data_IF_197210581443
#
_entry.id   IF_197210581443
#
_cell.length_a   1.000
_cell.length_b   1.000
_cell.length_c   1.000
_cell.angle_alpha   90.00
_cell.angle_beta   90.00
_cell.angle_gamma   90.00
#
_symmetry.space_group_name_H-M   'P 1'
#
loop_
_entity.id
_entity.type
_entity.pdbx_description
1 polymer ?
#
# COMPACT_ATOMS: atom_id res chain seq x y z
N UNK A 1 4.61 26.98 23.84
CA UNK A 1 4.66 28.24 24.12
C UNK A 1 3.41 28.12 22.64
N UNK A 2 2.55 28.41 22.58
CA UNK A 2 1.30 29.00 21.59
C UNK A 2 1.82 30.44 21.06
N UNK A 3 2.48 31.12 20.33
CA UNK A 3 2.51 31.79 19.85
C UNK A 3 1.46 32.37 18.55
N UNK A 4 0.50 33.01 19.17
CA UNK A 4 -0.97 33.21 18.35
C UNK A 4 0.22 33.73 17.32
N UNK A 5 -1.26 33.88 15.84
CA UNK A 5 -0.76 33.90 14.85
C UNK A 5 -0.35 35.52 14.86
N UNK A 6 0.07 36.41 14.29
CA UNK A 6 0.18 37.81 13.86
C UNK A 6 -1.45 38.38 13.57
N UNK A 7 -1.65 39.52 14.32
CA UNK A 7 -2.89 40.13 13.63
C UNK A 7 -1.98 41.02 12.51
N UNK A 8 -3.35 40.33 11.53
CA UNK A 8 -3.07 40.64 9.95
C UNK A 8 -1.98 39.66 9.73
N UNK A 9 -1.82 38.87 10.09
CA UNK A 9 -1.03 37.27 9.17
C UNK A 9 -2.05 37.14 7.71
N UNK A 10 -1.36 37.47 6.57
CA UNK A 10 -1.84 37.20 5.14
C UNK A 10 -3.02 35.86 4.81
N UNK A 11 -2.29 35.10 5.64
CA UNK A 11 -2.34 33.65 5.38
C UNK A 11 -1.33 32.63 4.68
N UNK A 12 -0.57 31.95 4.89
CA UNK A 12 0.42 30.60 3.86
C UNK A 12 -0.35 30.82 2.09
N UNK A 13 -1.57 30.68 1.85
CA UNK A 13 -1.92 30.82 0.85
C UNK A 13 -2.23 32.29 -0.04
N UNK A 14 -2.07 33.11 0.52
CA UNK A 14 -1.93 34.42 0.19
C UNK A 14 -0.48 35.17 -0.71
N UNK A 15 -0.74 35.90 -1.75
CA UNK A 15 0.42 36.18 -2.57
C UNK A 15 1.06 36.99 -2.19
N UNK A 16 1.06 37.44 -0.95
CA UNK A 16 1.65 38.53 0.40
C UNK A 16 1.90 37.81 1.58
N UNK A 17 1.99 36.37 1.65
CA UNK A 17 2.63 35.61 2.33
C UNK A 17 4.22 35.69 2.54
N UNK A 18 4.88 36.01 3.68
CA UNK A 18 6.37 36.09 3.16
C UNK A 18 6.85 37.40 3.03
N UNK A 19 6.18 38.01 2.31
CA UNK A 19 6.38 39.27 1.69
C UNK A 19 5.37 40.36 2.20
N UNK A 20 4.27 40.26 2.97
CA UNK A 20 3.54 41.74 3.73
C UNK A 20 4.84 42.27 4.97
N UNK A 21 4.04 43.07 5.28
CA UNK A 21 4.96 44.01 6.62
C UNK A 21 4.14 43.15 8.21
N UNK A 22 3.33 42.32 7.77
CA UNK A 22 2.89 41.50 8.62
C UNK A 22 3.71 40.40 9.02
N UNK A 23 4.23 40.14 7.89
CA UNK A 23 5.37 38.67 8.39
C UNK A 23 6.63 39.17 8.64
N UNK A 24 7.18 40.49 8.69
CA UNK A 24 8.48 40.84 9.05
C UNK A 24 8.45 40.33 10.26
N UNK A 25 9.67 39.07 10.58
CA UNK A 25 9.99 38.73 12.04
C UNK A 25 9.31 37.56 12.48
N UNK A 26 8.65 36.83 11.53
CA UNK A 26 7.71 35.54 11.62
C UNK A 26 9.08 34.56 11.25
N UNK A 27 8.90 33.47 12.24
CA UNK A 27 9.90 32.24 12.04
C UNK A 27 9.51 31.67 10.66
N UNK A 28 8.78 31.44 10.28
CA UNK A 28 8.28 31.08 8.86
C UNK A 28 8.70 32.10 7.91
N UNK A 29 8.64 32.90 7.83
CA UNK A 29 8.93 33.82 6.41
C UNK A 29 9.13 33.49 5.63
N UNK A 30 10.54 32.95 5.34
CA UNK A 30 11.65 32.18 4.66
C UNK A 30 10.62 31.87 3.47
N UNK A 31 9.93 30.77 4.61
CA UNK A 31 8.96 29.28 3.80
C UNK A 31 8.03 29.99 2.89
N UNK A 32 7.13 30.84 3.77
CA UNK A 32 6.47 31.87 3.18
C UNK A 32 6.47 32.41 2.21
N UNK A 33 7.70 33.21 1.59
CA UNK A 33 8.56 34.13 0.88
C UNK A 33 8.83 33.28 -0.68
N UNK A 34 9.59 32.01 -0.42
CA UNK A 34 9.96 30.90 -1.28
C UNK A 34 8.55 30.06 -1.79
N UNK A 35 7.48 30.82 -1.65
CA UNK A 35 6.14 30.05 -2.08
C UNK A 35 5.95 28.57 -2.06
N UNK A 36 6.64 27.80 -1.45
CA UNK A 36 7.22 26.33 -1.15
C UNK A 36 5.26 25.87 -0.63
N UNK A 37 5.18 26.83 -0.13
CA UNK A 37 3.53 26.41 0.97
C UNK A 37 2.79 26.72 -0.16
N UNK A 38 2.59 27.66 -1.68
CA UNK A 38 1.66 27.62 -2.50
C UNK A 38 1.51 26.80 -3.29
N UNK A 39 2.91 26.35 -3.83
CA UNK A 39 2.94 25.67 -4.89
C UNK A 39 2.90 24.06 -4.37
N UNK A 40 2.75 23.89 -3.08
CA UNK A 40 1.63 22.94 -2.98
C UNK A 40 0.28 22.68 -3.51
N UNK A 41 0.22 22.81 -4.70
CA UNK A 41 -1.29 23.09 -5.49
C UNK A 41 -1.89 22.26 -4.08
N UNK A 42 -3.02 23.29 -4.10
CA UNK A 42 -4.36 22.73 -3.19
C UNK A 42 -4.74 21.94 -4.01
N UNK A 43 -4.82 20.37 -3.61
CA UNK A 43 -5.81 19.70 -4.43
C UNK A 43 -7.49 20.07 -4.94
N UNK A 44 -7.65 20.66 -6.35
CA UNK A 44 -8.76 20.61 -6.41
C UNK A 44 -9.83 19.50 -6.38
N UNK A 45 -10.87 19.91 -6.50
CA UNK A 45 -12.37 19.12 -6.46
C UNK A 45 -11.73 18.12 -7.83
N UNK A 46 -11.14 18.88 -9.12
CA UNK A 46 -10.86 18.37 -10.43
C UNK A 46 -9.72 17.42 -10.33
N UNK A 47 -8.78 17.72 -9.60
CA UNK A 47 -7.67 16.07 -9.18
C UNK A 47 -8.45 14.76 -8.89
N UNK A 48 -9.76 15.16 -8.09
CA UNK A 48 -10.46 14.00 -7.12
C UNK A 48 -11.22 13.30 -8.42
N UNK A 49 -11.80 13.85 -9.46
CA UNK A 49 -12.41 13.64 -10.01
C UNK A 49 -11.18 12.97 -11.25
N UNK A 50 -10.79 13.73 -11.78
CA UNK A 50 -9.93 13.01 -12.74
C UNK A 50 -9.12 11.29 -12.32
N UNK A 51 -8.60 11.64 -10.77
CA UNK A 51 -8.25 10.32 -10.48
C UNK A 51 -9.19 9.25 -10.38
N UNK A 52 -10.65 9.69 -10.11
CA UNK A 52 -11.54 8.74 -10.20
C UNK A 52 -11.83 8.18 -11.90
N UNK A 53 -11.66 9.10 -12.50
CA UNK A 53 -12.14 8.95 -14.25
C UNK A 53 -11.11 7.91 -14.81
N UNK A 54 -9.82 8.52 -14.17
CA UNK A 54 -8.44 7.08 -14.75
C UNK A 54 -8.42 5.98 -14.03
N UNK A 55 -8.52 6.02 -12.92
CA UNK A 55 -8.86 4.21 -12.18
C UNK A 55 -10.19 3.51 -12.66
N UNK A 56 -11.18 4.77 -13.25
CA UNK A 56 -12.53 4.10 -13.66
C UNK A 56 -12.89 2.44 -14.40
N UNK A 57 -11.14 2.25 -14.92
CA UNK A 57 -11.86 1.28 -15.83
C UNK A 57 -11.13 0.03 -15.04
N UNK A 58 -10.56 0.07 -14.12
CA UNK A 58 -10.26 -0.73 -13.22
C UNK A 58 -10.59 -1.43 -12.48
N UNK A 59 -11.03 -3.00 -12.58
CA UNK A 59 -12.45 -3.58 -11.58
C UNK A 59 -12.18 -3.59 -10.52
N UNK A 60 -11.12 -3.95 -9.57
CA UNK A 60 -10.79 -4.19 -8.06
C UNK A 60 -9.56 -3.14 -7.52
N UNK A 61 -9.99 -2.16 -6.99
CA UNK A 61 -8.66 -1.95 -6.04
C UNK A 61 -8.71 -2.14 -4.54
N UNK A 62 -8.25 -2.96 -4.17
CA UNK A 62 -7.53 -3.29 -2.92
C UNK A 62 -6.33 -2.45 -2.45
N UNK A 63 -6.48 -2.20 -0.93
CA UNK A 63 -5.54 -1.89 -0.26
C UNK A 63 -4.98 -2.34 0.52
N UNK A 64 -3.43 -2.66 0.89
CA UNK A 64 -2.32 -3.30 1.91
C UNK A 64 -1.68 -2.24 2.71
N UNK A 65 -2.70 -2.57 4.14
CA UNK A 65 -2.23 -2.06 5.32
C UNK A 65 -1.64 -2.97 6.10
N UNK A 66 -0.56 -2.40 6.64
CA UNK A 66 -0.15 -2.98 7.95
C UNK A 66 0.30 -1.80 9.26
N UNK A 67 0.11 -2.25 10.74
CA UNK A 67 0.18 -1.49 11.90
C UNK A 67 1.92 -0.81 12.31
N UNK A 68 2.57 -1.79 11.58
CA UNK A 68 3.97 -1.40 11.75
C UNK A 68 4.66 -2.06 10.55
N UNK A 69 6.00 -1.25 10.70
CA UNK A 69 7.00 -2.29 9.62
C UNK A 69 7.92 -3.50 10.25
N UNK A 70 8.09 -4.18 9.70
CA UNK A 70 8.85 -5.21 9.64
C UNK A 70 7.36 -6.94 9.99
N UNK A 71 6.20 -6.23 9.47
CA UNK A 71 5.09 -7.77 9.63
C UNK A 71 5.34 -8.12 8.02
N UNK A 72 6.02 -8.17 7.60
CA UNK A 72 5.53 -7.91 5.54
C UNK A 72 4.92 -7.92 5.01
N UNK A 73 4.15 -6.50 4.84
CA UNK A 73 3.33 -6.02 4.49
C UNK A 73 3.63 -6.10 2.63
N UNK A 74 5.30 -5.58 2.08
CA UNK A 74 5.27 -5.72 1.14
C UNK A 74 5.50 -6.75 0.16
N UNK A 75 6.26 -7.55 1.14
CA UNK A 75 5.98 -9.30 0.64
C UNK A 75 4.39 -9.74 0.56
N UNK A 76 3.33 -10.03 1.49
CA UNK A 76 2.08 -10.20 1.08
C UNK A 76 1.92 -9.09 -0.02
N UNK A 77 1.98 -8.08 -0.09
CA UNK A 77 1.28 -7.14 -1.43
C UNK A 77 2.16 -8.28 -2.86
N UNK A 78 3.65 -8.23 -2.82
CA UNK A 78 3.99 -8.45 -3.91
C UNK A 78 3.61 -10.39 -4.54
N UNK A 79 3.65 -10.86 -2.92
CA UNK A 79 3.35 -12.30 -3.83
C UNK A 79 1.87 -12.40 -3.63
N UNK A 80 1.16 -11.80 -2.98
CA UNK A 80 -0.44 -12.20 -3.68
C UNK A 80 -0.83 -11.33 -5.30
N UNK A 81 0.38 -10.09 -5.67
CA UNK A 81 -0.35 -10.17 -6.77
C UNK A 81 0.77 -10.92 -7.58
N UNK A 82 1.83 -11.90 -7.48
CA UNK A 82 2.50 -12.67 -8.46
C UNK A 82 1.26 -13.71 -8.30
N UNK A 83 0.84 -14.43 -7.60
CA UNK A 83 0.14 -15.48 -7.28
C UNK A 83 -1.68 -15.16 -8.14
N UNK A 84 -2.12 -14.00 -7.93
CA UNK A 84 -3.40 -13.40 -8.91
C UNK A 84 -3.15 -13.58 -10.46
N UNK A 85 -1.87 -13.09 -10.69
CA UNK A 85 -1.16 -13.09 -12.04
C UNK A 85 -1.01 -14.53 -12.32
N UNK A 86 -0.75 -15.95 -11.70
CA UNK A 86 -0.25 -17.00 -11.87
C UNK A 86 -1.33 -17.48 -11.78
N UNK A 87 -2.48 -17.75 -10.96
CA UNK A 87 -3.49 -18.01 -10.93
C UNK A 87 -4.69 -18.14 -11.66
N UNK A 88 -4.59 -16.85 -11.88
CA UNK A 88 -5.66 -16.74 -13.42
C UNK A 88 -4.98 -15.71 -14.52
N UNK A 89 -4.50 -16.26 -15.71
CA UNK A 89 -3.83 -15.94 -16.84
C UNK A 89 -4.11 -14.84 -17.41
N UNK A 90 -5.81 -14.85 -17.40
CA UNK A 90 -6.50 -13.73 -18.04
C UNK A 90 -6.73 -12.59 -17.13
N UNK A 91 -6.06 -12.97 -16.05
CA UNK A 91 -6.61 -11.86 -15.32
C UNK A 91 -5.41 -10.45 -15.36
N UNK A 92 -5.48 -9.52 -15.75
CA UNK A 92 -4.51 -8.09 -15.28
C UNK A 92 -4.09 -7.91 -13.91
N UNK A 93 -2.80 -7.75 -13.61
CA UNK A 93 -2.57 -7.04 -12.32
C UNK A 93 -1.96 -6.10 -12.33
N UNK A 94 -1.92 -5.31 -11.39
CA UNK A 94 -1.31 -3.96 -11.21
C UNK A 94 -0.85 -3.61 -9.82
N UNK A 95 0.56 -3.56 -9.28
CA UNK A 95 1.35 -3.59 -7.45
C UNK A 95 1.94 -2.17 -7.52
N UNK A 96 0.95 -0.90 -6.81
CA UNK A 96 1.41 0.06 -6.46
C UNK A 96 2.17 0.37 -5.51
N UNK A 97 3.04 0.39 -5.12
CA UNK A 97 3.78 0.99 -4.14
C UNK A 97 3.89 2.41 -3.57
N UNK A 98 2.98 2.82 -2.33
CA UNK A 98 3.41 4.49 -2.18
C UNK A 98 3.95 4.05 -0.63
N UNK A 99 4.51 3.25 -0.57
CA UNK A 99 5.61 3.54 0.86
C UNK A 99 7.10 3.72 0.66
N UNK A 100 7.15 5.19 0.20
CA UNK A 100 8.10 6.29 0.09
C UNK A 100 8.94 5.95 1.27
N UNK A 101 9.14 5.69 2.28
CA UNK A 101 9.87 6.03 3.05
C UNK A 101 11.21 4.64 2.93
N UNK A 102 10.58 3.47 2.31
CA UNK A 102 11.26 2.23 2.13
C UNK A 102 10.69 1.50 1.39
N UNK A 103 10.71 1.77 -0.24
CA UNK A 103 10.06 1.47 -1.19
C UNK A 103 10.97 -0.20 -1.05
N UNK A 104 10.42 -1.38 -1.20
CA UNK A 104 11.00 -2.47 -1.49
C UNK A 104 10.38 -3.15 -2.43
N UNK A 105 9.26 -3.15 -3.44
CA UNK A 105 8.74 -3.89 -4.34
C UNK A 105 9.19 -4.01 -5.31
N UNK A 106 10.55 -2.94 -6.05
CA UNK A 106 11.07 -2.84 -7.37
C UNK A 106 12.28 -4.18 -6.94
N UNK A 107 13.03 -4.03 -5.90
CA UNK A 107 13.79 -5.68 -5.23
C UNK A 107 13.30 -6.49 -5.22
N UNK A 108 11.87 -6.48 -4.66
CA UNK A 108 11.14 -7.79 -4.83
C UNK A 108 10.08 -8.32 -5.67
N UNK A 109 10.44 -7.64 -6.68
CA UNK A 109 9.82 -8.03 -8.09
C UNK A 109 10.91 -8.01 -9.28
N UNK A 110 12.67 -7.76 -9.00
CA UNK A 110 13.55 -8.00 -9.84
C UNK A 110 13.72 -6.88 -11.10
N UNK A 111 12.85 -5.64 -10.56
CA UNK A 111 12.90 -4.65 -11.52
C UNK A 111 13.80 -3.15 -11.09
N UNK A 112 14.68 -3.93 -9.83
CA UNK A 112 15.67 -2.37 -9.06
C UNK A 112 16.34 -1.43 -10.50
N UNK A 113 16.70 -1.88 -11.58
CA UNK A 113 17.69 -1.50 -12.57
C UNK A 113 16.77 -0.81 -13.55
N UNK A 114 15.11 -0.70 -13.59
CA UNK A 114 14.49 -0.64 -14.76
C UNK A 114 14.28 1.12 -14.21
N UNK A 115 14.15 2.00 -15.30
CA UNK A 115 13.44 2.92 -15.17
C UNK A 115 12.16 3.28 -16.16
N UNK A 116 11.13 4.35 -15.65
CA UNK A 116 9.91 4.76 -15.27
C UNK A 116 9.74 5.64 -17.07
N UNK A 117 9.20 5.29 -17.82
CA UNK A 117 9.26 6.19 -18.75
C UNK A 117 7.68 6.78 -18.64
N UNK A 118 8.15 8.21 -19.27
CA UNK A 118 6.78 9.06 -19.52
C UNK A 118 6.18 9.03 -20.91
N UNK A 119 5.55 8.65 -21.45
CA UNK A 119 4.70 8.71 -22.46
C UNK A 119 3.51 10.21 -22.96
N UNK A 120 2.55 9.97 -23.81
CA UNK A 120 1.74 11.17 -23.78
C UNK A 120 0.41 10.48 -22.79
N UNK A 121 0.32 9.12 -22.82
CA UNK A 121 -1.00 9.08 -22.11
C UNK A 121 -0.53 8.98 -20.75
N UNK A 122 0.60 8.99 -20.32
CA UNK A 122 0.61 8.57 -18.71
C UNK A 122 2.52 7.97 -17.98
N UNK A 123 2.41 8.07 -17.02
CA UNK A 123 3.80 7.19 -16.71
C UNK A 123 3.56 5.56 -17.01
N UNK A 124 4.19 5.02 -18.05
CA UNK A 124 4.28 3.17 -17.98
C UNK A 124 4.77 2.85 -16.89
N UNK A 125 4.01 1.55 -16.29
CA UNK A 125 4.17 0.83 -15.24
C UNK A 125 5.39 -0.31 -15.62
N UNK A 126 6.26 -0.58 -15.32
CA UNK A 126 7.50 -1.77 -14.88
C UNK A 126 6.82 -3.73 -15.54
N UNK A 127 6.66 -3.74 -16.34
CA UNK A 127 6.04 -5.45 -16.25
C UNK A 127 6.74 -6.42 -16.02
N UNK A 128 6.15 -6.79 -15.11
CA UNK A 128 7.28 -8.15 -14.27
C UNK A 128 7.07 -9.25 -14.88
N UNK A 129 5.34 -9.56 -15.30
CA UNK A 129 5.13 -10.50 -16.34
C UNK A 129 4.49 -10.04 -17.10
N UNK A 130 3.59 -10.50 -18.58
CA UNK A 130 2.71 -10.57 -19.21
C UNK A 130 1.05 -9.75 -18.93
N UNK A 131 0.87 -10.01 -17.97
CA UNK A 131 -0.15 -10.07 -17.06
C UNK A 131 0.04 -8.99 -15.60
N UNK A 132 1.54 -8.80 -15.24
CA UNK A 132 1.47 -8.08 -14.34
C UNK A 132 2.72 -6.74 -14.13
N UNK A 133 2.27 -5.72 -13.95
CA UNK A 133 2.82 -4.62 -14.12
C UNK A 133 2.57 -3.94 -12.66
N UNK A 134 4.30 -3.17 -11.94
CA UNK A 134 4.61 -2.71 -11.12
C UNK A 134 4.72 -0.91 -11.41
N UNK A 135 4.41 -0.61 -10.44
CA UNK A 135 4.41 1.01 -9.76
C UNK A 135 5.07 1.56 -8.98
N UNK A 136 6.00 1.86 -8.23
CA UNK A 136 6.83 2.11 -7.29
C UNK A 136 7.79 3.85 -6.95
N UNK A 137 7.49 4.25 -5.94
CA UNK A 137 8.18 5.52 -5.67
C UNK A 137 9.60 5.09 -5.85
N UNK A 138 10.26 3.67 -5.53
CA UNK A 138 11.33 3.26 -5.72
C UNK A 138 12.09 3.72 -7.08
N UNK A 139 11.32 3.71 -8.10
CA UNK A 139 11.66 4.04 -9.41
C UNK A 139 12.10 5.39 -9.05
N UNK A 140 12.11 6.39 -8.61
CA UNK A 140 11.97 8.19 -8.74
C UNK A 140 13.53 8.40 -7.75
N UNK A 141 14.00 7.30 -7.15
CA UNK A 141 14.88 7.45 -6.76
C UNK A 141 16.22 7.57 -7.33
N UNK A 142 17.40 8.34 -7.37
CA UNK A 142 18.66 8.07 -7.66
C UNK A 142 19.08 6.67 -7.15
N UNK A 143 19.22 6.81 -6.18
CA UNK A 143 19.67 4.89 -5.35
C UNK A 143 18.55 4.39 -4.31
N UNK A 144 18.34 3.16 -4.37
CA UNK A 144 17.53 2.49 -3.28
C UNK A 144 18.24 2.82 -2.00
N UNK A 145 19.23 2.96 -1.84
CA UNK A 145 20.02 3.07 -0.57
C UNK A 145 19.92 4.62 0.24
N UNK A 146 19.28 5.66 -0.78
CA UNK A 146 18.90 7.20 -0.22
C UNK A 146 17.94 7.40 0.35
N UNK A 147 18.29 7.73 1.83
CA UNK A 147 17.56 8.16 2.60
C UNK A 147 16.21 9.04 2.06
N UNK A 148 15.47 8.72 1.99
CA UNK A 148 14.37 9.49 1.61
C UNK A 148 13.73 10.46 2.80
N UNK A 149 14.36 11.63 2.64
CA UNK A 149 13.68 12.81 3.58
C UNK A 149 12.50 13.85 2.53
N UNK A 150 11.79 13.03 2.04
CA UNK A 150 10.30 14.20 1.64
C UNK A 150 9.60 14.89 2.54
N UNK A 151 9.27 15.90 2.27
CA UNK A 151 8.20 16.55 3.13
C UNK A 151 6.74 15.94 2.81
N UNK A 152 6.09 16.08 4.10
CA UNK A 152 4.46 15.38 3.49
C UNK A 152 3.63 15.75 2.01
N UNK A 153 3.91 17.09 1.67
CA UNK A 153 3.25 17.73 0.54
C UNK A 153 3.99 17.34 -1.18
N UNK A 154 5.07 16.96 -0.53
CA UNK A 154 6.00 16.44 -1.79
C UNK A 154 5.13 14.50 -1.93
N UNK A 155 5.22 14.44 -0.94
CA UNK A 155 4.90 12.71 -0.74
C UNK A 155 3.12 12.46 -1.26
N UNK A 156 2.39 13.64 -0.71
CA UNK A 156 1.07 13.52 -1.04
C UNK A 156 0.77 13.55 -2.83
N UNK A 157 1.56 14.45 -3.41
CA UNK A 157 1.67 14.50 -4.83
C UNK A 157 2.42 13.48 -5.17
N UNK A 158 3.05 13.02 -4.97
CA UNK A 158 3.61 11.52 -5.57
C UNK A 158 2.39 10.77 -5.85
N UNK A 159 2.06 10.64 -4.39
CA UNK A 159 0.85 9.42 -4.06
C UNK A 159 -0.54 9.90 -5.68
N UNK A 160 -0.77 11.54 -5.33
CA UNK A 160 -1.56 11.77 -6.48
C UNK A 160 -1.40 11.62 -7.85
N UNK A 161 0.25 11.96 -8.27
CA UNK A 161 0.50 11.30 -9.62
C UNK A 161 0.84 10.20 -9.96
N UNK A 162 0.37 9.17 -9.04
CA UNK A 162 0.51 7.70 -9.52
C UNK A 162 -0.88 7.07 -9.29
N UNK A 163 -2.05 7.46 -8.68
CA UNK A 163 -2.92 7.32 -8.93
C UNK A 163 -3.53 8.12 -10.91
N UNK A 164 -3.60 9.38 -10.70
CA UNK A 164 -3.79 10.18 -12.15
C UNK A 164 -3.08 9.83 -13.38
N UNK A 165 -1.81 9.41 -12.72
CA UNK A 165 -0.52 10.10 -14.60
C UNK A 165 -0.21 8.52 -14.90
N UNK A 166 -0.27 7.37 -13.59
CA UNK A 166 0.14 6.17 -14.16
C UNK A 166 -0.96 5.52 -15.08
N UNK A 167 -0.40 5.00 -16.87
CA UNK A 167 -1.11 4.34 -17.28
C UNK A 167 -1.29 2.41 -17.57
N UNK A 168 -2.14 2.17 -16.26
CA UNK A 168 -2.84 0.90 -16.26
C UNK A 168 -3.15 0.22 -17.22
N UNK A 169 -3.11 0.95 -18.65
CA UNK A 169 -3.92 0.34 -19.32
C UNK A 169 -5.84 -0.18 -19.23
N UNK A 170 -6.47 0.14 -20.11
CA UNK A 170 -8.31 -0.06 -20.20
C UNK A 170 -8.45 -1.09 -19.56
N UNK A 171 -7.67 -2.34 -19.40
CA UNK A 171 -8.60 -3.53 -18.89
C UNK A 171 -7.43 -4.02 -17.06
N UNK A 172 -7.60 -3.04 -16.79
CA UNK A 172 -6.76 -3.77 -14.94
C UNK A 172 -8.29 -4.81 -14.78
N UNK A 173 -7.56 -5.57 -13.73
CA UNK A 173 -8.82 -6.51 -13.24
C UNK A 173 -8.19 -6.22 -11.53
N UNK A 174 -6.85 -6.24 -11.08
CA UNK A 174 -6.82 -5.81 -9.96
C UNK A 174 -5.57 -5.01 -9.64
N UNK A 175 -5.76 -3.64 -8.83
CA UNK A 175 -5.27 -2.81 -8.41
C UNK A 175 -4.43 -3.07 -7.08
N UNK A 176 -3.54 -3.78 -6.49
CA UNK A 176 -2.97 -4.10 -5.42
C UNK A 176 -2.49 -2.67 -4.75
N UNK A 177 -2.65 -2.12 -3.74
CA UNK A 177 -1.97 -0.86 -3.12
C UNK A 177 -0.89 -1.14 -2.03
N UNK A 178 0.42 -1.25 -2.35
CA UNK A 178 1.14 -1.19 -0.72
C UNK A 178 1.22 0.45 -0.37
N UNK A 179 0.95 0.49 1.09
CA UNK A 179 0.89 1.78 1.80
C UNK A 179 1.88 1.45 2.89
N UNK A 180 2.52 2.55 3.21
CA UNK A 180 3.37 2.92 4.55
C UNK A 180 2.77 1.92 5.78
N UNK A 181 3.33 1.75 6.37
CA UNK A 181 3.25 1.07 8.20
C UNK A 181 2.67 2.31 8.69
N UNK A 182 1.81 1.40 9.36
CA UNK A 182 0.60 2.62 10.61
C UNK A 182 -0.52 3.07 10.20
N UNK A 183 -0.41 4.47 10.81
CA UNK A 183 -2.04 5.06 10.16
C UNK A 183 -1.20 7.00 10.13
N UNK A 184 -0.34 6.81 8.88
CA UNK A 184 0.29 8.23 8.66
C UNK A 184 -0.99 9.00 7.97
N UNK A 185 -0.56 10.35 7.64
CA UNK A 185 -1.10 11.09 6.51
C UNK A 185 -1.09 10.48 5.02
N UNK A 186 -0.10 9.65 4.80
CA UNK A 186 0.15 9.43 3.46
C UNK A 186 -1.14 8.37 3.38
N UNK A 187 -1.86 7.90 4.55
CA UNK A 187 -3.28 6.93 4.18
C UNK A 187 -4.07 8.11 4.11
N UNK A 188 -3.90 8.84 5.04
CA UNK A 188 -5.32 9.75 4.29
C UNK A 188 -5.62 10.72 3.63
N UNK A 189 -4.52 10.95 3.06
CA UNK A 189 -4.46 11.12 1.37
C UNK A 189 -4.78 10.27 0.19
N UNK A 190 -4.20 9.20 0.78
CA UNK A 190 -4.78 7.91 -0.22
C UNK A 190 -6.13 7.59 -0.57
N UNK A 191 -6.85 7.76 0.95
CA UNK A 191 -7.98 7.54 0.65
C UNK A 191 -8.86 8.26 0.37
N UNK A 192 -8.36 9.72 0.63
CA UNK A 192 -9.01 11.51 0.32
C UNK A 192 -8.87 10.89 -1.34
N UNK A 193 -8.04 10.75 -2.27
CA UNK A 193 -7.56 10.75 -3.61
C UNK A 193 -8.73 9.69 -4.11
N UNK A 194 -8.83 8.42 -3.18
CA UNK A 194 -9.86 7.52 -3.67
C UNK A 194 -11.14 7.57 -3.55
N UNK A 195 -11.53 8.84 -2.68
CA UNK A 195 -13.11 8.88 -2.08
C UNK A 195 -14.30 8.77 -3.53
N UNK A 196 -14.01 9.18 -4.57
CA UNK A 196 -14.68 8.83 -5.68
C UNK A 196 -15.04 7.76 -6.62
N UNK A 197 -14.22 7.03 -6.06
CA UNK A 197 -13.54 5.74 -6.76
C UNK A 197 -14.64 4.36 -6.11
N UNK A 198 -15.53 3.71 -7.23
CA UNK A 198 -16.19 2.96 -6.38
C UNK A 198 -15.93 1.90 -6.86
N UNK A 199 -14.89 1.22 -7.62
CA UNK A 199 -14.18 0.33 -7.67
C UNK A 199 -12.81 -0.26 -6.42
N UNK A 200 -12.96 0.76 -5.27
CA UNK A 200 -12.25 0.74 -4.19
C UNK A 200 -12.78 -0.82 -3.40
N UNK A 201 -12.53 -1.59 -3.50
CA UNK A 201 -13.04 -2.82 -2.43
C UNK A 201 -12.89 -2.89 -0.97
N UNK A 202 -11.70 -1.76 -0.51
CA UNK A 202 -11.07 -1.75 0.70
C UNK A 202 -9.53 -2.20 1.35
N UNK A 203 -9.69 -2.18 2.50
CA UNK A 203 -8.39 -2.51 2.90
C UNK A 203 -8.17 -4.05 3.17
N UNK A 204 -7.11 -4.33 3.39
CA UNK A 204 -6.81 -5.91 3.78
C UNK A 204 -5.76 -5.21 4.79
N UNK A 205 -5.48 -5.79 6.16
CA UNK A 205 -4.63 -5.45 6.91
C UNK A 205 -3.90 -6.64 7.25
N UNK A 206 -2.76 -6.60 7.25
CA UNK A 206 -1.36 -7.62 7.30
C UNK A 206 -0.76 -7.35 8.81
N UNK A 207 -0.54 -8.81 9.39
CA UNK A 207 -0.12 -8.77 11.09
C UNK A 207 0.73 -9.48 11.23
N UNK A 208 1.24 -10.25 12.20
CA UNK A 208 1.67 -11.50 12.51
C UNK A 208 1.18 -11.64 14.05
N UNK A 209 0.50 -12.86 14.84
CA UNK A 209 0.07 -13.32 15.74
C UNK A 209 0.57 -13.04 16.86
N UNK A 210 2.34 -12.09 17.06
CA UNK A 210 2.77 -11.45 18.07
C UNK A 210 1.57 -10.25 18.64
N UNK A 211 1.17 -10.60 19.96
CA UNK A 211 0.19 -9.44 20.95
C UNK A 211 0.52 -7.97 20.83
N UNK A 212 1.40 -7.80 20.16
CA UNK A 212 2.06 -6.51 19.60
C UNK A 212 1.75 -6.05 18.45
N UNK A 213 2.01 -6.91 17.44
CA UNK A 213 1.09 -6.69 16.10
C UNK A 213 -0.16 -6.75 15.80
N UNK A 214 -0.55 -7.33 16.73
CA UNK A 214 -2.21 -7.20 16.84
C UNK A 214 -2.65 -6.14 17.57
N UNK A 215 -2.13 -5.17 18.97
CA UNK A 215 -2.66 -4.10 18.91
C UNK A 215 -2.44 -3.04 17.97
N UNK A 216 -1.76 -3.10 16.96
CA UNK A 216 -1.87 -2.18 15.75
C UNK A 216 -2.94 -2.39 15.13
N UNK A 217 -3.05 -3.67 14.35
CA UNK A 217 -4.32 -3.57 13.92
C UNK A 217 -5.61 -3.29 14.52
N UNK A 218 -6.20 -3.04 15.82
CA UNK A 218 -6.89 -2.59 16.04
C UNK A 218 -6.63 -0.81 15.78
N UNK A 219 -5.52 -0.25 16.03
CA UNK A 219 -5.67 1.74 15.36
C UNK A 219 -6.30 1.14 14.54
N UNK A 220 -5.43 0.52 13.45
CA UNK A 220 -6.00 0.81 12.40
C UNK A 220 -7.15 0.19 11.47
N UNK A 221 -8.09 -0.59 11.99
CA UNK A 221 -9.28 -0.60 12.37
C UNK A 221 -9.89 0.57 12.80
N UNK A 222 -9.88 1.29 13.46
CA UNK A 222 -10.80 2.33 14.02
C UNK A 222 -10.20 3.38 12.78
N UNK A 223 -8.91 3.79 12.45
CA UNK A 223 -8.67 4.34 11.36
C UNK A 223 -9.94 4.24 10.53
N UNK A 224 -9.82 3.15 9.60
CA UNK A 224 -10.26 3.19 8.64
C UNK A 224 -12.39 3.13 9.07
N UNK A 225 -12.55 2.72 10.09
CA UNK A 225 -13.96 3.20 10.07
C UNK A 225 -14.15 4.90 10.06
N UNK A 226 -13.40 5.64 10.92
CA UNK A 226 -13.13 7.26 10.76
C UNK A 226 -13.55 7.80 9.33
N UNK A 227 -12.09 7.00 8.19
CA UNK A 227 -12.20 7.45 7.07
C UNK A 227 -13.13 6.77 6.03
N UNK A 228 -13.94 6.01 6.46
CA UNK A 228 -15.18 5.22 6.16
C UNK A 228 -14.43 4.40 4.87
N UNK A 229 -13.12 4.09 4.96
CA UNK A 229 -12.51 2.90 4.28
C UNK A 229 -12.89 1.14 4.38
N UNK A 230 -13.79 0.51 3.73
CA UNK A 230 -14.03 -0.68 4.08
C UNK A 230 -13.06 -1.77 4.35
N UNK A 231 -13.31 -2.26 5.27
CA UNK A 231 -12.47 -3.80 5.45
C UNK A 231 -12.45 -5.06 4.90
N UNK A 232 -11.74 -5.61 4.31
CA UNK A 232 -12.16 -6.73 3.38
C UNK A 232 -11.63 -7.74 4.49
N UNK A 233 -10.33 -8.06 4.99
CA UNK A 233 -10.47 -8.57 6.44
C UNK A 233 -8.71 -8.23 6.89
N UNK A 234 -8.43 -9.42 7.70
CA UNK A 234 -7.23 -9.09 8.08
C UNK A 234 -6.25 -10.63 7.53
N UNK A 235 -4.58 -10.24 7.47
CA UNK A 235 -4.10 -11.46 7.27
C UNK A 235 -3.17 -11.73 8.11
N UNK A 236 -2.86 -13.21 8.71
CA UNK A 236 -1.71 -13.23 9.98
C UNK A 236 -0.62 -13.38 9.06
N UNK A 237 0.41 -13.10 8.80
CA UNK A 237 1.93 -13.46 8.21
C UNK A 237 2.58 -14.09 9.39
N UNK A 238 3.76 -14.77 8.49
CA UNK A 238 4.77 -15.58 9.88
C UNK A 238 3.89 -16.43 10.54
N UNK A 239 2.92 -16.86 10.55
CA UNK A 239 1.79 -17.53 11.35
C UNK A 239 2.75 -18.89 12.06
N UNK A 240 2.96 -19.80 10.97
CA UNK A 240 3.62 -20.99 11.71
C UNK A 240 4.97 -21.08 10.69
N UNK A 241 5.62 -21.34 11.80
CA UNK A 241 6.93 -22.34 11.23
C UNK A 241 7.22 -23.69 11.05
N UNK A 242 7.10 -24.45 9.67
CA UNK A 242 7.00 -25.91 9.41
C UNK A 242 8.37 -26.17 9.51
N UNK A 243 9.13 -27.13 10.36
CA UNK A 243 10.62 -27.81 10.10
C UNK A 243 10.57 -29.05 8.72
N UNK A 244 11.44 -28.33 8.20
CA UNK A 244 11.57 -29.07 6.73
C UNK A 244 11.82 -30.47 7.03
N UNK A 245 12.38 -30.99 8.51
CA UNK A 245 13.24 -32.28 8.39
C UNK A 245 12.56 -33.03 8.98
N UNK A 246 11.13 -32.72 9.84
CA UNK A 246 10.52 -33.63 10.77
C UNK A 246 8.87 -33.21 10.23
N UNK A 247 8.83 -31.95 9.68
CA UNK A 247 6.87 -31.48 9.17
C UNK A 247 6.40 -31.38 10.64
N UNK A 248 7.12 -30.85 11.75
CA UNK A 248 6.54 -30.17 13.07
C UNK A 248 6.18 -28.70 12.78
N UNK A 249 4.73 -28.37 12.96
CA UNK A 249 4.58 -27.00 13.11
C UNK A 249 5.19 -26.08 14.53
N UNK A 250 5.40 -25.47 14.57
CA UNK A 250 5.98 -24.56 15.39
C UNK A 250 5.60 -23.30 15.34
N UNK A 251 4.87 -22.52 16.24
CA UNK A 251 4.47 -21.78 16.23
C UNK A 251 5.53 -20.73 17.20
N UNK A 252 6.15 -19.61 16.30
CA UNK A 252 7.33 -18.97 17.08
C UNK A 252 6.89 -17.78 17.37
N UNK A 253 5.75 -16.95 16.74
CA UNK A 253 5.23 -16.13 17.74
C UNK A 253 3.86 -16.60 18.27
N UNK A 254 3.87 -16.91 19.73
CA UNK A 254 2.78 -17.58 20.29
C UNK A 254 1.67 -16.31 20.83
N UNK A 255 1.03 -16.01 20.54
CA UNK A 255 -0.30 -14.92 20.99
C UNK A 255 -0.53 -15.42 22.36
N UNK A 256 -0.94 -15.10 23.49
CA UNK A 256 -1.37 -15.10 24.30
C UNK A 256 -2.63 -15.78 24.26
N UNK A 257 -3.55 -14.94 23.33
CA UNK A 257 -4.68 -15.71 23.08
C UNK A 257 -4.15 -16.73 21.96
N UNK A 258 -4.84 -17.99 22.25
CA UNK A 258 -4.93 -18.96 21.95
C UNK A 258 -5.97 -19.43 20.52
N UNK A 259 -6.61 -18.31 20.18
CA UNK A 259 -7.92 -17.85 19.42
C UNK A 259 -7.73 -17.32 18.64
N UNK A 260 -7.86 -17.42 16.80
CA UNK A 260 -7.72 -16.64 15.95
C UNK A 260 -8.99 -15.79 15.99
N UNK A 261 -9.73 -15.65 16.91
CA UNK A 261 -10.79 -15.18 17.13
C UNK A 261 -11.48 -13.39 18.02
N UNK A 262 -10.19 -12.87 18.57
CA UNK A 262 -10.22 -12.04 19.16
C UNK A 262 -10.74 -10.50 18.18
N UNK A 263 -10.30 -10.90 17.08
CA UNK A 263 -10.57 -9.57 16.01
C UNK A 263 -11.45 -9.71 15.28
N UNK A 264 -12.16 -10.73 15.21
CA UNK A 264 -13.28 -11.04 14.64
C UNK A 264 -14.47 -10.79 15.38
N UNK A 265 -14.21 -11.48 16.60
CA UNK A 265 -15.44 -11.33 18.12
C UNK A 265 -15.55 -10.10 18.39
N UNK A 266 -14.45 -9.23 18.33
CA UNK A 266 -14.33 -7.91 18.96
C UNK A 266 -14.86 -7.17 17.97
N UNK A 267 -14.45 -6.68 16.81
CA UNK A 267 -14.03 -5.91 15.69
C UNK A 267 -15.12 -6.12 14.28
N UNK A 268 -15.61 -8.17 13.99
CA UNK A 268 -16.16 -8.13 13.25
C UNK A 268 -15.37 -7.95 11.60
N UNK A 269 -14.02 -8.52 12.02
CA UNK A 269 -13.35 -8.59 10.94
C UNK A 269 -12.90 -9.82 10.96
N UNK A 270 -12.94 -10.64 9.56
CA UNK A 270 -13.03 -11.53 9.02
C UNK A 270 -10.86 -11.85 8.71
N UNK A 271 -10.41 -13.00 9.18
CA UNK A 271 -9.95 -13.78 9.01
C UNK A 271 -9.67 -14.38 7.68
N UNK A 272 -8.80 -13.61 6.68
CA UNK A 272 -8.37 -13.76 5.12
C UNK A 272 -7.69 -14.96 4.86
N UNK A 273 -6.56 -15.47 5.85
CA UNK A 273 -5.70 -16.26 5.66
C UNK A 273 -4.62 -16.21 6.55
N UNK A 274 -3.45 -17.62 6.52
CA UNK A 274 -2.57 -17.29 7.60
C UNK A 274 -1.32 -17.70 6.21
N UNK A 275 -0.40 -17.20 6.18
CA UNK A 275 1.09 -16.94 6.04
C UNK A 275 1.91 -18.00 6.70
N UNK A 276 2.50 -19.23 6.39
CA UNK A 276 3.85 -19.62 6.86
C UNK A 276 4.89 -18.69 6.94
N UNK A 277 5.95 -19.03 8.03
CA UNK A 277 7.09 -18.64 7.76
C UNK A 277 8.06 -19.58 7.03
N UNK A 278 8.47 -19.27 5.79
CA UNK A 278 9.24 -20.25 4.86
C UNK A 278 10.34 -19.36 4.15
N UNK A 279 11.45 -19.66 4.51
CA UNK A 279 12.72 -19.32 3.87
C UNK A 279 12.45 -19.03 2.32
N UNK A 280 11.38 -19.79 1.47
CA UNK A 280 11.09 -19.68 0.05
C UNK A 280 10.88 -18.74 -0.16
N UNK A 281 9.80 -18.06 0.55
CA UNK A 281 9.44 -16.40 0.34
C UNK A 281 10.29 -15.48 0.62
N UNK A 282 11.37 -15.52 1.97
CA UNK A 282 12.26 -14.46 1.86
C UNK A 282 13.25 -14.42 0.19
N UNK A 283 13.61 -15.93 -0.17
CA UNK A 283 14.02 -15.98 -1.04
C UNK A 283 13.79 -15.89 -2.51
N UNK A 284 12.78 -15.72 -2.67
CA UNK A 284 11.35 -15.00 -3.71
C UNK A 284 12.00 -13.76 -4.05
N UNK A 285 12.00 -13.22 -2.74
CA UNK A 285 11.76 -11.06 -2.27
C UNK A 285 13.42 -11.15 -2.59
N UNK A 286 14.05 -11.41 -2.37
CA UNK A 286 15.32 -11.48 -2.54
C UNK A 286 16.46 -11.33 -3.73
N UNK A 287 15.76 -12.60 -4.25
CA UNK A 287 15.93 -12.68 -5.57
C UNK A 287 15.17 -12.25 -6.62
N UNK A 288 14.15 -11.63 -6.47
CA UNK A 288 13.06 -11.12 -7.03
C UNK A 288 12.32 -11.94 -8.34
N UNK A 289 12.30 -13.30 -7.65
CA UNK A 289 11.84 -14.58 -8.73
C UNK A 289 10.56 -14.84 -8.02
N UNK A 290 9.56 -15.28 -8.80
CA UNK A 290 8.27 -15.94 -8.83
C UNK A 290 8.36 -17.11 -7.86
N UNK A 291 7.61 -17.07 -6.88
CA UNK A 291 7.82 -18.49 -6.03
C UNK A 291 6.65 -19.36 -6.53
N UNK A 292 5.30 -18.85 -7.80
CA UNK A 292 4.29 -19.16 -8.14
C UNK A 292 4.89 -19.92 -9.67
N UNK A 293 4.78 -20.78 -10.13
CA UNK A 293 5.18 -21.86 -11.89
C UNK A 293 4.73 -23.06 -11.43
N UNK A 294 4.58 -23.53 -12.74
CA UNK A 294 3.90 -25.01 -12.63
C UNK A 294 4.73 -25.39 -12.21
N UNK A 295 5.66 -26.12 -12.13
CA UNK A 295 6.75 -26.91 -11.48
C UNK A 295 6.52 -27.08 -10.18
N UNK A 296 6.27 -25.35 -9.15
CA UNK A 296 6.07 -25.39 -8.15
C UNK A 296 5.10 -25.41 -7.08
N UNK A 297 3.79 -25.99 -8.43
CA UNK A 297 2.33 -26.87 -7.56
C UNK A 297 3.22 -27.53 -7.04
N UNK A 298 4.23 -28.52 -7.49
CA UNK A 298 4.33 -29.96 -6.99
C UNK A 298 5.49 -29.83 -5.96
N UNK A 299 6.43 -28.84 -5.56
CA UNK A 299 7.14 -28.47 -4.73
C UNK A 299 6.94 -27.37 -3.58
N UNK A 300 6.40 -28.08 -2.77
CA UNK A 300 5.90 -27.49 -0.98
C UNK A 300 4.54 -27.08 -1.18
N UNK A 301 3.40 -27.98 -1.51
CA UNK A 301 2.17 -27.27 -1.72
C UNK A 301 1.64 -26.61 -0.23
N UNK A 302 2.77 -25.97 0.60
CA UNK A 302 1.58 -25.02 1.62
C UNK A 302 1.73 -24.05 1.46
N UNK A 303 2.31 -23.55 0.98
CA UNK A 303 2.37 -21.83 0.75
C UNK A 303 1.46 -21.74 -0.58
N UNK A 304 1.87 -22.30 -1.61
CA UNK A 304 0.52 -22.65 -2.92
C UNK A 304 -0.84 -22.22 -2.05
N UNK A 305 -1.15 -23.30 -1.46
CA UNK A 305 -2.53 -23.55 -0.34
C UNK A 305 -2.87 -22.62 0.47
N UNK A 306 -1.73 -21.85 0.72
CA UNK A 306 -1.91 -20.53 1.74
C UNK A 306 -2.09 -19.61 0.95
N UNK A 307 -1.65 -19.20 0.07
CA UNK A 307 -2.42 -18.24 -0.77
C UNK A 307 -3.60 -18.50 -1.94
N UNK A 308 -3.31 -19.70 -2.12
CA UNK A 308 -5.27 -20.17 -2.59
C UNK A 308 -6.20 -19.67 -1.61
N UNK A 309 -6.21 -20.77 -0.04
CA UNK A 309 -7.23 -19.88 0.68
C UNK A 309 -7.42 -18.71 0.71
N UNK A 310 -6.16 -17.70 0.63
CA UNK A 310 -6.17 -16.01 0.82
C UNK A 310 -7.20 -16.00 -0.20
N UNK A 311 -6.77 -16.44 -1.70
CA UNK A 311 -7.65 -15.46 -2.40
C UNK A 311 -8.93 -16.25 -2.90
N UNK A 312 -9.37 -17.15 -2.66
CA UNK A 312 -10.73 -18.02 -2.28
C UNK A 312 -11.82 -16.88 -1.38
N UNK A 313 -10.36 -16.82 -0.44
CA UNK A 313 -11.71 -15.95 0.84
C UNK A 313 -11.35 -14.47 0.12
N UNK A 314 -10.91 -13.88 -0.08
CA UNK A 314 -10.70 -12.80 -0.55
C UNK A 314 -11.89 -12.81 -2.10
N UNK A 315 -11.89 -13.26 -2.58
CA UNK A 315 -12.84 -13.08 -3.86
C UNK A 315 -14.51 -13.45 -3.54
N UNK A 316 -14.56 -14.15 -2.24
CA UNK A 316 -15.86 -14.21 -1.45
C UNK A 316 -16.17 -12.86 -0.89
N UNK A 317 -15.52 -12.11 -0.12
CA UNK A 317 -15.43 -10.98 0.18
C UNK A 317 -15.55 -9.77 -0.78
N UNK A 318 -14.86 -10.20 -1.65
CA UNK A 318 -15.28 -9.12 -2.84
C UNK A 318 -16.52 -8.94 -3.65
N UNK A 319 -16.96 -10.46 -4.02
CA UNK A 319 -17.86 -10.56 -4.72
C UNK A 319 -19.67 -10.18 -3.88
N UNK A 320 -19.44 -10.42 -2.33
CA UNK A 320 -20.39 -10.03 -1.25
C UNK A 320 -20.24 -8.55 -1.45
N UNK A 321 -19.41 -7.87 -1.49
CA UNK A 321 -19.36 -6.54 -1.33
C UNK A 321 -20.53 -5.76 -2.26
N UNK A 322 -20.84 -6.55 -3.19
CA UNK A 322 -21.78 -6.11 -4.79
C UNK A 322 -23.06 -6.35 -4.17
N UNK A 323 -23.51 -7.32 -3.77
CA UNK A 323 -25.00 -7.18 -3.44
C UNK A 323 -25.26 -6.41 -1.81
#
# INVERSE_FOLDING_TARGET
MSSSEPEHCPGIDSEQAGKSAACAGCPNQGVCSGGELRSAAKDTEQDYYEIARKLSSIKHIIIIMSGKGGVGKSTVATQLARFIAFNDSESNVGLLDVDICGPSIPKTMGVENEEIFNSASGWSPIFVEDNLAVMSCGFLLESLDDAVIWRGPRKNGIIKQFLRDVDWSDELDYLIIDTPPGTSDEHLSLVSYLKFCQNVRGAIMVTTPQEIAQMDVRKQIEFCRKVKLPIIGYLENMSVFVCPKCSKENYIFKSKSTRPSTLEEKYGIKLLGRLPIDPIIGKSCDEGKSLFNDNNKLLDNRIHQAFEDLWNNLCKEINQSKE
#
